data_IF_426088831933
#
_entry.id   IF_426088831933
#
_cell.length_a   1.000
_cell.length_b   1.000
_cell.length_c   1.000
_cell.angle_alpha   90.00
_cell.angle_beta   90.00
_cell.angle_gamma   90.00
#
_symmetry.space_group_name_H-M   'P 1'
#
loop_
_entity.id
_entity.type
_entity.pdbx_description
1 polymer ?
#
# COMPACT_ATOMS: atom_id res chain seq x y z
N UNK A 1 6.74 -7.78 21.88
CA UNK A 1 7.53 -7.68 21.27
C UNK A 1 7.02 -8.17 19.71
N UNK A 2 5.84 -9.42 19.70
CA UNK A 2 5.14 -9.86 18.21
C UNK A 2 4.25 -9.04 18.27
N UNK A 3 3.43 -8.20 19.00
CA UNK A 3 1.96 -7.79 19.16
C UNK A 3 2.54 -6.36 17.81
N UNK A 4 3.65 -6.00 17.93
CA UNK A 4 3.93 -4.21 16.94
C UNK A 4 4.23 -4.88 15.70
N UNK A 5 4.63 -6.10 15.12
CA UNK A 5 4.62 -6.45 13.94
C UNK A 5 3.58 -6.41 13.39
N UNK A 6 2.81 -7.31 14.17
CA UNK A 6 1.10 -8.10 13.28
C UNK A 6 0.37 -6.73 13.34
N UNK A 7 0.38 -5.14 14.07
CA UNK A 7 0.21 -4.52 13.81
C UNK A 7 0.71 -3.67 12.35
N UNK A 8 1.67 -3.47 12.42
CA UNK A 8 2.52 -2.57 11.23
C UNK A 8 1.76 -3.70 10.32
N UNK A 9 1.53 -4.79 9.87
CA UNK A 9 1.29 -5.74 8.63
C UNK A 9 -0.21 -5.11 8.35
N UNK A 10 -0.62 -5.13 9.34
CA UNK A 10 -2.38 -4.62 9.34
C UNK A 10 -2.66 -3.54 9.14
N UNK A 11 -2.05 -2.55 9.66
CA UNK A 11 -2.13 -1.13 8.84
C UNK A 11 -1.39 -1.07 7.26
N UNK A 12 -0.41 -1.83 6.94
CA UNK A 12 -0.05 -1.70 5.36
C UNK A 12 -0.67 -2.63 5.00
N UNK A 13 -1.36 -3.81 5.31
CA UNK A 13 -2.36 -4.40 4.50
C UNK A 13 -3.81 -3.49 4.19
N UNK A 14 -4.01 -2.53 5.24
CA UNK A 14 -5.17 -1.54 5.40
C UNK A 14 -5.11 -0.88 3.79
N UNK A 15 -3.97 -0.46 3.66
CA UNK A 15 -3.68 0.87 2.46
C UNK A 15 -3.41 -0.35 1.35
N UNK A 16 -2.77 -1.37 1.21
CA UNK A 16 -2.91 -2.01 0.29
C UNK A 16 -4.17 -2.12 -0.59
N UNK A 17 -5.47 -3.04 0.36
CA UNK A 17 -6.45 -3.20 -0.43
C UNK A 17 -7.11 -2.26 -0.80
N UNK A 18 -6.88 -0.98 -0.34
CA UNK A 18 -7.19 0.40 -0.69
C UNK A 18 -6.85 0.74 -2.26
N UNK A 19 -5.80 0.56 -2.34
CA UNK A 19 -4.70 1.28 -4.04
C UNK A 19 -5.92 0.85 -5.06
N UNK A 20 -5.96 1.63 -5.91
CA UNK A 20 -6.31 1.78 -7.25
C UNK A 20 -6.80 0.15 -7.55
N UNK A 21 -4.96 -0.01 -7.37
CA UNK A 21 -5.14 -2.36 -8.42
C UNK A 21 -6.01 -2.79 -7.26
N UNK A 22 -6.20 -2.74 -6.71
CA UNK A 22 -7.41 -3.77 -5.56
C UNK A 22 -8.52 -2.88 -5.55
N UNK A 23 -8.91 -1.17 -5.96
CA UNK A 23 -10.54 -0.66 -5.47
C UNK A 23 -10.37 0.10 -7.17
N UNK A 24 -11.50 -1.14 -7.74
CA UNK A 24 -12.02 -0.35 -8.88
C UNK A 24 -12.77 1.22 -8.88
N UNK A 25 -12.25 2.09 -9.19
CA UNK A 25 -13.09 3.09 -9.63
C UNK A 25 -12.64 4.40 -8.23
N UNK A 26 -11.43 4.02 -7.80
CA UNK A 26 -10.88 4.76 -6.67
C UNK A 26 -9.50 5.64 -7.17
N UNK A 27 -9.38 6.56 -7.07
CA UNK A 27 -7.81 7.51 -7.67
C UNK A 27 -7.07 7.37 -7.05
N UNK A 28 -5.80 7.21 -6.93
CA UNK A 28 -4.39 7.87 -6.37
C UNK A 28 -5.21 8.73 -5.20
N UNK A 29 -5.44 10.18 -5.98
CA UNK A 29 -5.40 11.35 -5.71
C UNK A 29 -6.79 11.29 -4.81
N UNK A 30 -7.51 10.42 -5.02
CA UNK A 30 -8.94 10.20 -4.03
C UNK A 30 -8.76 9.55 -2.35
N UNK A 31 -7.76 8.76 -2.56
CA UNK A 31 -7.40 8.36 -1.81
C UNK A 31 -6.37 9.22 -0.85
N UNK A 32 -5.46 9.56 -1.19
CA UNK A 32 -4.39 10.94 -0.43
C UNK A 32 -5.39 11.74 0.19
N UNK A 33 -6.50 12.12 -0.10
CA UNK A 33 -7.41 12.95 0.48
C UNK A 33 -8.22 11.93 1.89
N UNK A 34 -8.10 11.01 1.31
CA UNK A 34 -9.09 9.85 2.63
C UNK A 34 -8.32 10.42 4.15
N UNK A 35 -9.25 10.48 4.56
CA UNK A 35 -8.62 10.87 6.38
C UNK A 35 -8.03 9.31 6.93
N UNK A 36 -8.68 8.05 6.47
CA UNK A 36 -8.49 6.80 7.38
C UNK A 36 -7.05 6.65 6.73
N UNK A 37 -7.38 6.62 5.11
CA UNK A 37 -5.43 6.65 4.62
C UNK A 37 -4.38 7.20 5.36
N UNK A 38 -5.04 8.49 5.59
CA UNK A 38 -3.92 9.55 6.01
C UNK A 38 -3.55 9.31 7.57
N UNK A 39 -4.66 8.49 8.21
CA UNK A 39 -4.02 8.36 9.54
C UNK A 39 -3.29 7.53 9.65
N UNK A 40 -3.92 6.13 9.00
CA UNK A 40 -2.84 5.09 8.71
C UNK A 40 -1.33 4.99 8.14
N UNK A 41 -1.46 6.07 7.35
CA UNK A 41 0.15 6.25 6.54
C UNK A 41 0.90 7.05 8.29
N UNK A 42 0.57 8.38 8.68
CA UNK A 42 0.61 8.37 9.54
C UNK A 42 1.41 7.25 11.17
N UNK A 43 0.20 6.55 11.15
CA UNK A 43 0.50 5.87 12.36
C UNK A 43 1.76 4.41 11.97
N UNK A 44 1.68 4.13 10.50
CA UNK A 44 2.80 3.40 9.69
C UNK A 44 4.22 4.52 10.15
N UNK A 45 4.61 5.88 10.02
CA UNK A 45 5.40 6.60 10.55
C UNK A 45 6.08 6.80 11.86
N UNK A 46 5.37 7.16 12.26
CA UNK A 46 5.52 6.94 13.71
C UNK A 46 6.10 5.21 14.60
N UNK A 47 5.59 4.25 13.50
CA UNK A 47 6.04 2.96 14.35
C UNK A 47 7.14 2.56 13.27
N UNK A 48 7.75 3.36 12.41
CA UNK A 48 8.77 3.15 11.65
C UNK A 48 10.17 3.29 12.39
N UNK A 49 10.14 4.90 13.46
CA UNK A 49 10.59 4.91 14.39
C UNK A 49 11.43 3.52 15.32
N UNK A 50 10.28 2.69 15.82
CA UNK A 50 11.10 1.73 16.31
C UNK A 50 11.46 0.04 15.59
N UNK A 51 10.58 0.54 14.49
CA UNK A 51 10.41 -1.20 14.02
C UNK A 51 10.73 -0.78 12.02
N UNK A 52 11.79 -0.17 11.63
CA UNK A 52 12.24 -0.08 10.50
C UNK A 52 11.71 -0.60 9.76
N UNK A 53 12.57 -1.84 9.68
CA UNK A 53 13.15 -3.20 8.51
C UNK A 53 11.77 -4.16 8.59
N UNK A 54 10.65 -4.17 9.90
CA UNK A 54 9.74 -4.64 9.13
C UNK A 54 8.83 -4.10 8.24
N UNK A 55 8.68 -2.24 8.44
CA UNK A 55 8.08 -1.81 8.03
C UNK A 55 7.93 -1.55 6.53
N UNK A 56 9.47 -1.40 6.15
CA UNK A 56 10.32 -1.59 4.98
C UNK A 56 10.22 -3.02 3.97
N UNK A 57 10.69 -4.13 4.92
CA UNK A 57 9.90 -5.34 3.93
C UNK A 57 8.53 -5.79 3.79
N UNK A 58 7.91 -5.19 4.66
CA UNK A 58 5.66 -5.21 4.30
C UNK A 58 5.84 -4.13 3.29
N UNK A 59 6.51 -2.82 3.38
CA UNK A 59 5.89 -1.92 1.85
C UNK A 59 6.63 -2.83 0.55
N UNK A 60 8.05 -3.36 0.59
CA UNK A 60 8.67 -3.79 -0.56
C UNK A 60 7.59 -5.19 -1.65
N UNK A 61 6.79 -5.94 0.17
CA UNK A 61 5.92 -6.86 -0.68
C UNK A 61 4.64 -6.42 -1.19
N UNK A 62 4.15 -4.82 -0.88
CA UNK A 62 3.02 -4.81 -1.54
C UNK A 62 3.75 -3.61 -3.11
N UNK A 63 5.19 -3.75 -2.96
CA UNK A 63 5.60 -2.78 -4.29
C UNK A 63 5.55 -3.51 -5.32
N UNK A 64 6.01 -5.10 -4.85
CA UNK A 64 6.06 -6.10 -5.39
C UNK A 64 4.88 -6.47 -6.22
N UNK A 65 3.77 -6.89 -5.51
CA UNK A 65 2.22 -6.75 -5.48
C UNK A 65 1.94 -5.81 -7.09
N UNK A 66 2.19 -4.62 -6.83
CA UNK A 66 1.79 -3.39 -7.77
C UNK A 66 2.66 -3.80 -8.86
N UNK A 67 4.09 -3.85 -8.90
CA UNK A 67 4.51 -3.96 -9.86
C UNK A 67 4.23 -5.07 -11.03
N UNK A 68 3.56 -6.66 -10.47
CA UNK A 68 3.18 -7.68 -11.09
C UNK A 68 1.68 -7.47 -11.55
N UNK A 69 0.84 -6.67 -11.20
CA UNK A 69 -0.36 -6.28 -11.61
C UNK A 69 -0.71 -4.87 -12.42
N UNK A 70 0.23 -4.39 -12.82
CA UNK A 70 0.96 -3.53 -13.83
C UNK A 70 0.27 -4.41 -15.18
N UNK A 71 -0.32 -4.69 -15.96
CA UNK A 71 0.05 -5.34 -16.85
C UNK A 71 0.40 -4.05 -18.27
N UNK A 72 1.54 -4.38 -18.91
CA UNK A 72 1.86 -3.90 -20.21
C UNK A 72 0.78 -3.59 -20.83
N UNK A 73 -0.07 -2.40 -21.01
CA UNK A 73 -1.25 -1.88 -22.08
C UNK A 73 -0.89 -2.55 -23.41
N UNK A 74 -0.85 -3.91 -24.10
CA UNK A 74 -0.69 -4.45 -25.58
C UNK A 74 -2.17 -3.20 -26.00
N UNK A 75 -1.55 -2.03 -26.17
CA UNK A 75 -1.89 -0.96 -27.55
C UNK A 75 -1.40 -2.59 -29.15
N UNK A 76 -2.32 -3.01 -28.82
CA UNK A 76 -2.94 -3.73 -30.66
C UNK A 76 -3.28 -2.56 -31.19
N UNK A 77 -2.49 -1.62 -31.74
CA UNK A 77 -2.77 -0.50 -33.42
C UNK A 77 -2.47 -1.94 -33.87
N UNK A 78 -3.80 -2.40 -33.86
CA UNK A 78 -4.51 -3.59 -35.32
C UNK A 78 -5.12 -2.45 -36.32
N UNK A 79 -4.42 -2.27 -37.20
CA UNK A 79 -5.26 -1.63 -38.76
C UNK A 79 -6.52 -0.63 -38.90
#
# INVERSE_FOLDING_TARGET
MRANAKLIVSLIKRIEVRLPINNTGKTIESLEQDALTQQTVAAIIELSIHKLSVVVNQLALVLELISKNVQPSTTNDAY
#
